data_IF_398971706223
#
_entry.id   IF_398971706223
#
_cell.length_a   1.000
_cell.length_b   1.000
_cell.length_c   1.000
_cell.angle_alpha   90.00
_cell.angle_beta   90.00
_cell.angle_gamma   90.00
#
_symmetry.space_group_name_H-M   'P 1'
#
loop_
_entity.id
_entity.type
_entity.pdbx_description
1 polymer ?
#
# COMPACT_ATOMS: atom_id res chain seq x y z
N UNK A 1 11.16 0.69 -21.34
CA UNK A 1 9.81 0.20 -20.96
C UNK A 1 8.60 1.38 -21.03
N UNK A 2 7.28 0.47 -20.69
CA UNK A 2 6.36 1.98 -21.10
C UNK A 2 6.30 2.41 -19.88
N UNK A 3 5.92 3.61 -19.78
CA UNK A 3 5.87 4.72 -18.72
C UNK A 3 4.28 4.09 -18.37
N UNK A 4 3.88 3.58 -16.90
CA UNK A 4 3.06 3.12 -16.12
C UNK A 4 2.08 4.25 -15.22
N UNK A 5 1.20 4.00 -15.50
CA UNK A 5 0.10 5.14 -14.51
C UNK A 5 -0.32 4.15 -13.43
N UNK A 6 0.12 4.59 -11.90
CA UNK A 6 0.29 3.31 -11.00
C UNK A 6 -0.54 4.23 -9.90
N UNK A 7 -1.28 3.99 -9.65
CA UNK A 7 -2.37 4.21 -7.76
C UNK A 7 -1.58 3.30 -6.71
N UNK A 8 -1.60 3.93 -5.61
CA UNK A 8 -1.35 3.51 -4.37
C UNK A 8 -2.54 3.70 -3.65
N UNK A 9 -2.98 2.65 -2.80
CA UNK A 9 -3.99 2.96 -1.81
C UNK A 9 -3.27 2.46 -0.56
N UNK A 10 -3.27 3.37 0.65
CA UNK A 10 -3.37 3.14 1.96
C UNK A 10 -4.43 3.04 2.74
N UNK A 11 -4.71 1.52 2.67
CA UNK A 11 -5.92 1.59 3.76
C UNK A 11 -5.67 1.48 5.32
N UNK A 12 -6.45 3.04 5.60
CA UNK A 12 -5.98 3.24 6.98
C UNK A 12 -7.71 3.71 7.76
N UNK A 13 -7.55 2.10 8.44
CA UNK A 13 -8.63 2.18 9.62
C UNK A 13 -8.62 3.40 10.58
N UNK A 14 -9.44 4.44 10.53
CA UNK A 14 -9.89 5.19 11.34
C UNK A 14 -11.12 4.44 12.65
N UNK A 15 -10.51 4.45 13.53
CA UNK A 15 -11.25 3.64 14.76
C UNK A 15 -12.76 3.72 14.39
N UNK A 16 -13.77 3.87 15.76
CA UNK A 16 -14.93 4.36 15.70
C UNK A 16 -15.18 5.51 15.80
N UNK A 17 -15.72 5.93 14.64
CA UNK A 17 -15.74 7.65 14.48
C UNK A 17 -16.96 8.22 15.15
N UNK A 18 -17.68 7.11 15.90
CA UNK A 18 -19.01 8.18 16.38
C UNK A 18 -18.77 9.35 17.54
N UNK A 19 -17.97 9.45 17.65
CA UNK A 19 -17.25 10.86 18.83
C UNK A 19 -16.80 11.52 17.69
N UNK A 20 -17.17 12.94 18.09
CA UNK A 20 -17.23 14.42 17.25
C UNK A 20 -15.43 14.49 17.31
N UNK A 21 -14.81 14.30 18.62
CA UNK A 21 -13.75 14.26 18.71
C UNK A 21 -12.80 13.44 18.09
N UNK A 22 -13.08 12.45 18.16
CA UNK A 22 -12.51 11.73 17.07
C UNK A 22 -12.05 11.92 15.87
N UNK A 23 -12.82 12.59 14.96
CA UNK A 23 -12.53 12.91 13.34
C UNK A 23 -11.68 13.72 13.72
N UNK A 24 -12.00 14.99 14.68
CA UNK A 24 -11.09 16.20 14.67
C UNK A 24 -9.78 15.60 15.40
N UNK A 25 -9.44 15.24 16.15
CA UNK A 25 -8.18 15.27 16.94
C UNK A 25 -7.53 13.19 16.08
N UNK A 26 -7.96 13.21 15.24
CA UNK A 26 -7.57 11.82 14.02
C UNK A 26 -5.93 12.32 13.58
N UNK A 27 -4.94 11.74 13.65
CA UNK A 27 -3.90 12.48 13.67
C UNK A 27 -3.88 11.24 11.86
N UNK A 28 -3.36 12.07 10.97
CA UNK A 28 -3.20 11.69 9.78
C UNK A 28 -2.35 9.90 9.83
N UNK A 29 -2.88 8.96 10.34
CA UNK A 29 -1.86 8.11 10.22
C UNK A 29 -1.90 6.95 9.05
N UNK A 30 -0.87 7.96 8.07
CA UNK A 30 -0.90 7.14 6.74
C UNK A 30 0.74 5.87 7.36
N UNK A 31 0.56 4.57 6.65
CA UNK A 31 1.50 3.70 6.26
C UNK A 31 3.07 3.83 5.45
N UNK A 32 3.89 3.52 6.27
CA UNK A 32 5.07 3.98 5.75
C UNK A 32 5.72 3.44 4.40
N UNK A 33 5.15 2.20 4.14
CA UNK A 33 5.18 1.22 2.98
C UNK A 33 4.70 1.65 1.77
N UNK A 34 3.57 1.80 1.53
CA UNK A 34 2.69 2.88 0.65
C UNK A 34 3.44 3.59 0.19
N UNK A 35 4.10 4.33 1.03
CA UNK A 35 5.18 5.77 0.77
C UNK A 35 6.09 5.37 -0.31
N UNK A 36 7.02 4.37 0.72
CA UNK A 36 8.24 3.31 0.09
C UNK A 36 7.86 3.12 -1.27
N UNK A 37 7.18 2.52 -1.56
CA UNK A 37 6.71 1.65 -2.79
C UNK A 37 6.26 2.60 -4.10
N UNK A 38 5.66 3.93 -3.42
CA UNK A 38 5.44 4.86 -4.21
C UNK A 38 6.70 5.71 -4.79
N UNK A 39 7.60 5.74 -3.80
CA UNK A 39 9.25 6.13 -4.18
C UNK A 39 9.76 5.24 -5.26
N UNK A 40 9.82 4.20 -4.69
CA UNK A 40 9.85 3.17 -5.66
C UNK A 40 9.55 2.76 -7.01
N UNK A 41 8.65 3.51 -7.47
CA UNK A 41 7.83 3.01 -8.26
C UNK A 41 8.34 4.45 -9.41
N UNK A 42 8.39 5.89 -8.99
CA UNK A 42 9.11 6.61 -8.97
C UNK A 42 10.22 6.57 -9.61
N UNK A 43 11.19 6.06 -9.06
CA UNK A 43 12.57 5.86 -9.49
C UNK A 43 13.16 5.46 -10.80
N UNK A 44 11.94 4.08 -10.98
CA UNK A 44 11.60 3.18 -12.04
C UNK A 44 10.97 3.96 -13.40
N UNK A 45 10.76 5.27 -12.96
CA UNK A 45 10.21 6.27 -14.14
C UNK A 45 8.64 6.49 -14.53
N UNK A 46 7.97 5.68 -13.30
CA UNK A 46 6.82 5.91 -13.32
C UNK A 46 5.71 6.84 -13.11
N UNK A 47 4.68 7.23 -12.88
CA UNK A 47 3.96 7.94 -12.16
C UNK A 47 2.83 7.44 -11.81
N UNK A 48 2.86 7.99 -10.57
CA UNK A 48 2.46 7.72 -9.12
C UNK A 48 1.15 8.67 -8.41
N UNK A 49 0.63 8.33 -8.69
CA UNK A 49 -0.39 8.88 -7.29
C UNK A 49 -0.76 7.88 -5.77
N UNK A 50 -0.60 8.41 -4.85
CA UNK A 50 -0.96 8.00 -3.58
C UNK A 50 -2.37 8.56 -3.24
N UNK A 51 -2.97 7.89 -1.91
CA UNK A 51 -4.37 8.07 -2.19
C UNK A 51 -4.40 7.14 -0.40
N UNK A 52 -3.90 7.80 0.69
CA UNK A 52 -4.66 7.01 1.94
C UNK A 52 -6.30 7.52 2.34
N UNK A 53 -6.88 5.89 1.96
CA UNK A 53 -8.26 5.23 1.58
C UNK A 53 -9.19 5.09 2.82
N UNK A 54 -10.12 6.18 3.68
CA UNK A 54 -10.13 5.93 4.81
C UNK A 54 -11.87 5.16 4.69
N UNK A 55 -12.66 4.53 3.60
CA UNK A 55 -13.72 4.40 3.11
C UNK A 55 -14.90 5.15 2.90
N UNK A 56 -14.16 7.04 2.53
CA UNK A 56 -15.67 7.93 2.82
C UNK A 56 -14.55 8.46 1.81
N UNK A 57 -13.92 7.91 0.89
CA UNK A 57 -13.37 9.14 -0.57
C UNK A 57 -13.64 8.59 -1.78
N UNK A 58 -14.10 9.53 -2.37
CA UNK A 58 -14.51 9.03 -3.61
C UNK A 58 -13.20 8.83 -4.87
N UNK A 59 -13.01 7.34 -5.12
CA UNK A 59 -11.77 7.22 -5.70
C UNK A 59 -11.81 7.36 -7.08
N UNK A 60 -12.66 8.17 -7.55
CA UNK A 60 -12.88 8.73 -8.91
C UNK A 60 -12.30 10.28 -8.97
N UNK A 61 -12.47 11.03 -7.90
CA UNK A 61 -11.78 12.37 -7.80
C UNK A 61 -10.93 12.49 -7.15
N UNK A 62 -10.09 11.31 -6.41
CA UNK A 62 -8.54 11.23 -5.76
C UNK A 62 -7.96 10.95 -6.85
N UNK A 63 -8.45 9.41 -7.01
CA UNK A 63 -6.84 8.75 -8.28
C UNK A 63 -7.31 9.32 -9.76
N UNK A 64 -6.25 9.19 -10.58
CA UNK A 64 -6.36 9.58 -11.78
C UNK A 64 -7.32 8.22 -12.57
N UNK A 65 -8.00 8.77 -13.95
CA UNK A 65 -8.86 7.73 -14.90
C UNK A 65 -7.95 6.97 -15.35
N UNK A 66 -7.69 5.83 -15.63
CA UNK A 66 -6.77 5.25 -17.11
C UNK A 66 -5.54 4.17 -16.11
N UNK A 67 -5.50 4.12 -14.60
CA UNK A 67 -4.43 3.34 -13.98
C UNK A 67 -4.38 2.29 -14.73
N UNK A 68 -2.66 1.84 -14.82
CA UNK A 68 -2.38 0.59 -15.51
C UNK A 68 -2.24 -0.75 -14.66
N UNK A 69 -1.98 -0.38 -12.97
CA UNK A 69 -1.69 -0.90 -11.71
C UNK A 69 -2.26 -0.06 -10.59
N UNK A 70 -2.65 -0.98 -9.55
CA UNK A 70 -2.79 -0.11 -8.33
C UNK A 70 -2.39 -1.13 -7.09
N UNK A 71 -1.47 -0.71 -6.46
CA UNK A 71 -0.98 -1.54 -5.11
C UNK A 71 -2.17 -0.77 -4.29
N UNK A 72 -2.44 -2.18 -2.92
CA UNK A 72 -3.31 -1.62 -2.06
C UNK A 72 -2.16 -2.40 -0.61
N UNK A 73 -2.55 -1.41 -0.04
CA UNK A 73 -1.84 -1.51 1.37
C UNK A 73 -3.12 -2.52 2.38
N UNK A 74 -2.87 -3.28 3.11
CA UNK A 74 -4.08 -3.59 4.02
C UNK A 74 -3.51 -4.29 4.99
N UNK A 75 -4.29 -4.10 6.13
CA UNK A 75 -4.25 -4.66 7.72
C UNK A 75 -5.64 -5.62 7.56
N UNK A 76 -5.68 -6.89 8.51
CA UNK A 76 -6.77 -7.99 8.04
C UNK A 76 -8.47 -7.06 8.81
N UNK A 77 -8.11 -6.16 8.75
CA UNK A 77 -9.37 -5.00 9.56
C UNK A 77 -9.98 -4.52 8.48
N UNK A 78 -9.20 -4.24 7.34
CA UNK A 78 -9.59 -3.76 6.20
C UNK A 78 -9.66 -4.47 4.86
N UNK A 79 -9.54 -5.87 4.80
CA UNK A 79 -9.32 -6.86 4.27
C UNK A 79 -10.05 -6.81 3.34
N UNK A 80 -11.77 -7.19 3.59
CA UNK A 80 -13.00 -7.36 2.59
C UNK A 80 -13.08 -5.36 1.98
N UNK A 81 -12.40 -4.78 2.77
CA UNK A 81 -12.35 -2.80 1.80
C UNK A 81 -11.19 -3.40 0.74
N UNK A 82 -10.50 -3.59 0.35
CA UNK A 82 -9.19 -4.30 -0.39
C UNK A 82 -10.06 -5.08 -1.29
N UNK A 83 -10.50 -6.31 -1.22
CA UNK A 83 -11.51 -7.16 -2.12
C UNK A 83 -12.07 -6.26 -2.93
N UNK A 84 -13.09 -5.55 -2.08
CA UNK A 84 -14.07 -5.05 -3.23
C UNK A 84 -13.30 -3.94 -4.08
N UNK A 85 -12.80 -3.19 -3.63
CA UNK A 85 -11.57 -2.57 -4.54
C UNK A 85 -10.71 -2.97 -5.77
N UNK A 86 -10.22 -3.86 -5.61
CA UNK A 86 -9.66 -4.44 -6.66
C UNK A 86 -10.56 -5.13 -7.56
N UNK A 87 -11.77 -5.71 -6.76
CA UNK A 87 -12.88 -6.20 -7.87
C UNK A 87 -13.38 -5.20 -8.93
N UNK A 88 -13.82 -3.86 -7.82
CA UNK A 88 -13.82 -2.99 -8.98
C UNK A 88 -12.78 -2.19 -10.03
N UNK A 89 -11.84 -2.44 -9.61
CA UNK A 89 -10.72 -1.99 -10.57
C UNK A 89 -10.12 -3.04 -11.33
N UNK A 90 -10.46 -4.49 -11.06
CA UNK A 90 -10.77 -5.31 -12.33
C UNK A 90 -11.81 -4.68 -13.16
N UNK A 91 -13.13 -4.58 -12.78
CA UNK A 91 -13.71 -4.14 -13.47
C UNK A 91 -13.60 -3.02 -14.75
N UNK A 92 -12.26 -2.61 -14.30
CA UNK A 92 -12.03 -1.53 -15.06
C UNK A 92 -10.73 -1.67 -16.07
N UNK A 93 -10.13 -3.08 -15.81
CA UNK A 93 -9.38 -3.16 -16.65
C UNK A 93 -7.55 -3.07 -15.64
N UNK A 94 -7.94 -2.82 -14.78
CA UNK A 94 -6.85 -2.18 -13.80
C UNK A 94 -5.92 -3.79 -13.39
N UNK A 95 -4.74 -3.32 -13.34
CA UNK A 95 -3.90 -4.47 -12.43
C UNK A 95 -4.08 -4.40 -11.45
N UNK A 96 -3.71 -5.41 -10.15
CA UNK A 96 -4.22 -5.01 -8.62
C UNK A 96 -2.76 -6.13 -8.05
N UNK A 97 -2.43 -4.95 -7.08
CA UNK A 97 -1.41 -6.03 -6.01
C UNK A 97 -1.70 -5.41 -4.74
N UNK A 98 -1.52 -6.60 -4.10
CA UNK A 98 -2.01 -6.94 -2.53
C UNK A 98 -0.54 -6.86 -1.75
N UNK A 99 -0.54 -6.03 -0.72
CA UNK A 99 0.62 -5.25 0.12
C UNK A 99 -0.05 -6.12 1.48
N UNK A 100 0.96 -5.25 2.42
CA UNK A 100 1.20 -5.24 3.90
C UNK A 100 0.49 -6.64 5.34
N UNK A 101 0.34 -6.62 6.21
CA UNK A 101 0.01 -7.65 7.15
C UNK A 101 -0.82 -8.85 6.57
N UNK A 102 -2.10 -8.08 5.82
CA UNK A 102 -3.10 -9.24 5.87
C UNK A 102 -2.65 -10.01 4.56
N UNK A 103 -2.03 -9.28 3.75
CA UNK A 103 -1.45 -10.27 2.35
C UNK A 103 -0.55 -11.73 2.94
N UNK A 104 0.28 -11.26 4.43
CA UNK A 104 1.12 -12.02 4.90
C UNK A 104 0.88 -13.37 5.57
N UNK A 105 -0.60 -13.13 6.18
CA UNK A 105 -1.41 -13.66 7.02
C UNK A 105 -2.31 -14.49 6.54
N UNK A 106 -3.03 -14.19 5.07
CA UNK A 106 -3.79 -15.09 4.56
C UNK A 106 -3.74 -15.08 2.94
N UNK A 107 -2.22 -15.49 2.60
CA UNK A 107 -2.41 -14.72 0.90
C UNK A 107 -3.13 -15.78 0.16
N UNK A 108 -3.51 -17.11 0.68
CA UNK A 108 -4.36 -17.95 0.40
C UNK A 108 -6.15 -17.33 -0.43
N UNK A 109 -6.16 -16.52 0.68
CA UNK A 109 -7.69 -15.96 0.32
C UNK A 109 -7.20 -14.43 -0.18
N UNK A 110 -6.41 -13.59 0.02
CA UNK A 110 -5.65 -12.59 -1.39
C UNK A 110 -5.80 -13.06 -2.65
N UNK A 111 -5.29 -14.24 -3.02
CA UNK A 111 -4.58 -14.63 -4.07
C UNK A 111 -5.85 -14.93 -4.90
N UNK A 112 -7.21 -14.85 -4.33
CA UNK A 112 -8.57 -15.20 -4.72
C UNK A 112 -9.26 -13.59 -5.35
N UNK A 113 -8.72 -12.78 -5.23
CA UNK A 113 -9.13 -11.24 -5.51
C UNK A 113 -8.08 -10.03 -6.26
N UNK A 114 -6.65 -10.79 -6.15
CA UNK A 114 -5.67 -9.44 -6.78
C UNK A 114 -4.76 -10.49 -7.61
N UNK A 115 -4.22 -9.96 -8.51
CA UNK A 115 -3.50 -10.58 -10.13
C UNK A 115 -1.88 -10.58 -9.31
N UNK A 116 -1.22 -9.83 -8.16
CA UNK A 116 -0.37 -9.96 -7.36
C UNK A 116 -0.14 -9.80 -5.74
N UNK A 117 -0.16 -10.84 -5.32
CA UNK A 117 0.29 -11.10 -3.85
C UNK A 117 1.51 -10.74 -3.16
N UNK A 118 2.10 -9.74 -2.03
CA UNK A 118 3.40 -9.36 -1.68
C UNK A 118 3.27 -10.14 -0.18
N UNK A 119 4.54 -10.47 -0.07
CA UNK A 119 4.88 -10.77 1.51
C UNK A 119 5.66 -9.85 1.78
N UNK A 120 7.18 -9.84 2.10
CA UNK A 120 7.97 -9.36 2.58
C UNK A 120 8.52 -8.50 0.98
N UNK A 121 8.36 -7.46 1.29
CA UNK A 121 8.94 -6.76 -0.24
C UNK A 121 10.08 -5.43 -0.22
N UNK A 122 10.90 -5.67 -1.25
CA UNK A 122 11.82 -4.84 -1.38
C UNK A 122 11.68 -4.56 -2.81
N UNK A 123 12.57 -3.42 -3.26
CA UNK A 123 12.71 -2.52 -4.58
C UNK A 123 12.58 -3.74 -6.07
N UNK A 124 13.02 -4.74 -5.32
CA UNK A 124 13.67 -5.71 -6.33
C UNK A 124 12.17 -6.17 -7.08
N UNK A 125 11.06 -6.28 -5.62
CA UNK A 125 10.36 -7.55 -5.98
C UNK A 125 9.53 -6.10 -6.80
N UNK A 126 9.05 -4.89 -6.49
CA UNK A 126 8.36 -4.45 -7.27
C UNK A 126 8.81 -4.12 -9.05
N UNK A 127 9.82 -3.65 -8.99
CA UNK A 127 10.37 -3.53 -10.28
C UNK A 127 10.02 -4.83 -11.40
N UNK A 128 9.84 -5.95 -10.31
CA UNK A 128 9.75 -7.39 -11.60
C UNK A 128 8.10 -6.87 -11.73
N UNK A 129 7.43 -6.65 -10.58
CA UNK A 129 5.99 -6.56 -11.02
C UNK A 129 5.77 -5.74 -11.87
N UNK A 130 6.13 -4.60 -11.96
CA UNK A 130 6.49 -2.97 -12.90
C UNK A 130 6.63 -4.06 -14.12
N UNK A 131 7.59 -4.72 -14.57
CA UNK A 131 8.01 -5.31 -15.71
C UNK A 131 6.77 -6.55 -16.25
N UNK A 132 6.44 -6.84 -15.78
CA UNK A 132 5.29 -7.75 -15.92
C UNK A 132 4.10 -7.34 -16.03
N UNK A 133 3.82 -6.37 -15.00
CA UNK A 133 2.24 -5.81 -15.31
C UNK A 133 0.79 -6.45 -16.19
N UNK A 134 1.07 -7.30 -15.62
CA UNK A 134 -0.31 -8.48 -16.55
C UNK A 134 -1.06 -8.50 -15.18
N UNK A 135 -2.43 -8.86 -16.03
CA UNK A 135 -3.43 -9.33 -15.45
C UNK A 135 -3.71 -10.86 -15.22
N UNK A 136 -3.43 -11.57 -14.47
CA UNK A 136 -3.21 -13.58 -14.19
C UNK A 136 -3.95 -13.41 -12.96
N UNK A 137 -4.00 -14.95 -12.90
CA UNK A 137 -4.25 -15.55 -11.60
C UNK A 137 -2.87 -15.36 -10.65
N UNK A 138 -3.02 -15.18 -9.49
CA UNK A 138 -1.77 -15.11 -8.98
C UNK A 138 -1.29 -16.58 -8.64
N UNK A 139 0.09 -16.67 -8.62
CA UNK A 139 1.66 -18.04 -8.93
C UNK A 139 1.82 -17.64 -7.63
N UNK A 140 1.33 -17.56 -6.75
CA UNK A 140 1.70 -18.03 -5.16
C UNK A 140 1.92 -16.45 -4.44
N UNK A 141 2.89 -15.72 -3.73
CA UNK A 141 2.90 -14.63 -3.27
C UNK A 141 4.60 -14.47 -3.35
N UNK A 142 4.48 -13.38 -3.95
CA UNK A 142 5.84 -12.76 -4.40
C UNK A 142 6.76 -12.01 -2.84
N UNK A 143 7.72 -12.31 -2.67
CA UNK A 143 8.45 -12.44 -1.43
C UNK A 143 9.58 -11.58 -2.10
N UNK A 144 10.60 -10.83 -1.15
CA UNK A 144 11.94 -10.23 -1.52
C UNK A 144 12.62 -11.22 -0.59
N UNK A 145 14.07 -11.90 -1.15
CA UNK A 145 15.04 -12.18 -0.46
C UNK A 145 15.20 -12.14 0.79
N UNK A 146 15.53 -11.01 1.16
CA UNK A 146 15.19 -10.50 2.38
C UNK A 146 13.95 -10.76 3.21
N UNK A 147 14.06 -10.68 4.41
CA UNK A 147 12.57 -10.00 5.10
C UNK A 147 12.54 -8.99 5.18
N UNK A 148 13.32 -8.13 5.35
CA UNK A 148 13.89 -6.58 5.67
C UNK A 148 14.79 -6.19 4.26
N UNK A 149 14.00 -5.35 3.52
CA UNK A 149 14.83 -4.47 2.46
C UNK A 149 16.08 -3.91 2.95
N UNK A 150 17.18 -3.74 2.68
CA UNK A 150 18.71 -3.52 3.07
C UNK A 150 18.52 -1.79 3.34
N UNK A 151 17.95 -0.81 2.16
CA UNK A 151 17.58 0.32 2.31
C UNK A 151 15.97 0.71 2.06
N UNK A 152 15.78 1.76 2.50
CA UNK A 152 14.27 2.25 2.41
C UNK A 152 14.54 3.71 2.33
N UNK A 153 14.10 4.59 1.35
CA UNK A 153 13.49 5.75 1.04
C UNK A 153 13.43 6.42 2.48
N UNK A 154 14.27 7.13 2.66
CA UNK A 154 14.60 8.19 3.85
C UNK A 154 12.99 9.15 3.71
N UNK A 155 12.70 9.85 5.33
CA UNK A 155 11.93 10.86 4.99
C UNK A 155 11.89 12.07 3.47
N UNK A 156 13.26 12.46 3.61
CA UNK A 156 13.58 13.35 2.29
C UNK A 156 12.32 12.60 1.10
N UNK A 157 12.91 11.43 0.81
CA UNK A 157 12.41 10.64 -0.55
C UNK A 157 11.24 10.85 -0.57
N UNK A 158 10.61 10.33 0.50
CA UNK A 158 8.72 9.99 0.53
C UNK A 158 7.92 11.53 0.69
N UNK A 159 8.95 13.05 0.64
CA UNK A 159 8.28 13.67 1.26
C UNK A 159 6.50 14.18 0.48
N UNK A 160 7.21 14.02 -0.90
CA UNK A 160 6.39 14.67 -1.54
C UNK A 160 4.65 14.02 -1.48
N UNK A 161 4.81 12.42 -1.21
CA UNK A 161 3.73 11.25 -0.83
C UNK A 161 3.22 11.67 0.52
N UNK A 162 3.85 12.02 1.82
CA UNK A 162 4.17 12.57 2.96
C UNK A 162 3.03 13.70 3.02
N UNK A 163 3.19 14.94 2.16
CA UNK A 163 2.49 15.77 2.60
C UNK A 163 1.36 16.21 1.95
N UNK A 164 1.01 15.06 0.89
CA UNK A 164 -0.59 14.42 0.64
C UNK A 164 -1.11 14.11 2.02
N UNK A 165 -0.60 12.96 2.73
CA UNK A 165 -1.44 13.15 3.58
C UNK A 165 -1.38 13.86 5.25
N UNK A 166 -0.31 14.66 4.95
CA UNK A 166 0.00 15.93 5.89
C UNK A 166 -1.57 16.91 6.05
N UNK A 167 -1.66 17.40 4.81
CA UNK A 167 -2.55 17.64 4.37
C UNK A 167 -4.21 17.71 4.54
N UNK A 168 -4.24 16.96 4.59
CA UNK A 168 -5.51 16.18 5.31
C UNK A 168 -6.15 16.22 6.70
N UNK A 169 -5.20 16.17 7.46
CA UNK A 169 -4.65 16.71 8.56
C UNK A 169 -5.49 17.67 9.18
N UNK A 170 -6.48 17.47 9.91
CA UNK A 170 -6.78 19.18 10.31
C UNK A 170 -6.28 20.03 11.39
N UNK A 171 -5.59 18.89 12.81
CA UNK A 171 -5.30 19.43 13.86
C UNK A 171 -4.08 19.03 14.04
N UNK A 172 -3.88 17.66 14.01
CA UNK A 172 -2.91 16.79 14.30
C UNK A 172 -1.96 15.91 13.11
N UNK A 173 -0.77 16.69 12.64
CA UNK A 173 0.11 16.34 11.79
C UNK A 173 1.00 15.07 12.40
N UNK A 174 0.99 13.85 12.06
CA UNK A 174 2.32 12.91 12.18
C UNK A 174 3.35 12.82 11.11
N UNK A 175 4.48 12.90 11.52
CA UNK A 175 5.11 11.92 10.62
C UNK A 175 6.06 10.72 11.17
N UNK A 176 5.58 9.59 10.22
CA UNK A 176 5.80 8.06 10.49
C UNK A 176 7.09 8.19 10.14
N UNK A 177 8.08 7.92 10.92
CA UNK A 177 9.77 7.38 11.15
C UNK A 177 9.66 6.32 11.16
N UNK A 178 10.55 5.92 10.43
CA UNK A 178 11.53 4.37 10.83
C UNK A 178 12.69 4.29 11.53
N UNK A 179 12.77 3.84 12.60
CA UNK A 179 13.84 4.00 13.45
C UNK A 179 15.18 2.80 13.10
N UNK A 180 14.12 1.61 13.09
CA UNK A 180 14.99 0.43 12.99
C UNK A 180 13.63 -0.53 11.62
N UNK A 181 14.50 -1.20 10.74
CA UNK A 181 13.33 -1.82 10.51
C UNK A 181 13.59 -3.61 11.04
N UNK A 182 12.14 -4.35 10.94
CA UNK A 182 12.42 -5.77 11.39
C UNK A 182 12.63 -5.53 13.04
N UNK A 183 12.65 -6.95 13.33
CA UNK A 183 13.09 -7.38 15.13
C UNK A 183 13.88 -8.56 15.28
N UNK A 184 14.79 -8.55 15.82
CA UNK A 184 15.63 -9.79 16.15
C UNK A 184 14.89 -10.84 16.73
N UNK A 185 13.56 -10.82 17.02
CA UNK A 185 13.04 -11.65 17.90
C UNK A 185 12.25 -12.74 17.01
N UNK A 186 12.29 -13.85 17.36
CA UNK A 186 11.31 -15.31 16.45
C UNK A 186 10.06 -15.02 17.30
N UNK A 187 9.32 -14.49 18.09
CA UNK A 187 8.19 -14.90 18.32
C UNK A 187 7.20 -15.56 17.50
N UNK A 188 6.84 -16.62 18.08
CA UNK A 188 5.89 -17.83 17.81
C UNK A 188 4.57 -17.26 16.85
N UNK A 189 3.96 -16.29 17.43
CA UNK A 189 2.86 -15.14 17.23
C UNK A 189 2.66 -14.05 16.41
N UNK A 190 4.22 -13.69 16.24
CA UNK A 190 4.55 -12.55 15.23
C UNK A 190 4.55 -12.77 13.88
N UNK A 191 3.79 -12.18 13.00
CA UNK A 191 3.85 -12.23 11.61
C UNK A 191 4.84 -12.27 11.04
N UNK A 192 6.17 -10.94 11.95
CA UNK A 192 7.43 -10.85 11.30
C UNK A 192 8.43 -11.68 11.99
N UNK A 193 8.43 -12.31 12.29
CA UNK A 193 8.83 -13.64 12.94
C UNK A 193 9.30 -14.68 11.77
#
# INVERSE_FOLDING_TARGET
MRKLRIGIIDLVSQGPTRALWARVMNANMASIMPQVVAVWCEREGHEVSLLCYTGVEDLSQELPRNLDLVFIGAFTESALVAYALSNRLHSEGVVTALGGPHARCYPQDAQKHFDYVLGFTDETVIRDILRDCSRHAPLGVRMSAFRQPPQLPGVRERWAFMELTLRKAPLIQVVPMLASVGCPYTCSFCIDS
#
